data_IF_560568789648
#
_entry.id   IF_560568789648
#
_cell.length_a   1.000
_cell.length_b   1.000
_cell.length_c   1.000
_cell.angle_alpha   90.00
_cell.angle_beta   90.00
_cell.angle_gamma   90.00
#
_symmetry.space_group_name_H-M   'P 1'
#
loop_
_entity.id
_entity.type
_entity.pdbx_description
1 polymer ?
#
# COMPACT_ATOMS: atom_id res chain seq x y z
N UNK A 1 46.78 -0.60 -7.23
CA UNK A 1 46.89 -1.27 -5.61
C UNK A 1 48.25 -2.15 -5.97
N UNK A 2 49.48 -1.84 -4.68
CA UNK A 2 50.13 -2.73 -4.88
C UNK A 2 50.07 -3.94 -4.60
N UNK A 3 51.01 -4.77 -5.53
CA UNK A 3 50.89 -6.36 -5.21
C UNK A 3 51.17 -6.58 -3.86
N UNK A 4 52.13 -6.25 -3.00
CA UNK A 4 52.24 -6.64 -1.51
C UNK A 4 50.86 -6.26 -0.64
N UNK A 5 51.00 -5.24 -0.99
CA UNK A 5 49.68 -4.26 -0.23
C UNK A 5 48.28 -5.27 0.04
N UNK A 6 48.15 -5.97 -1.81
CA UNK A 6 47.21 -6.51 -2.17
C UNK A 6 47.07 -8.07 -1.22
N UNK A 7 47.92 -8.79 -1.18
CA UNK A 7 48.71 -9.73 -0.38
C UNK A 7 48.50 -9.78 0.70
N UNK A 8 48.92 -8.63 1.58
CA UNK A 8 48.36 -8.76 3.11
C UNK A 8 46.59 -8.54 3.27
N UNK A 9 46.36 -7.76 2.41
CA UNK A 9 44.91 -7.59 2.44
C UNK A 9 44.41 -9.34 2.42
N UNK A 10 44.42 -9.67 1.57
CA UNK A 10 44.00 -11.33 1.76
C UNK A 10 44.46 -12.31 2.21
N UNK A 11 45.71 -12.43 2.88
CA UNK A 11 45.83 -12.95 3.98
C UNK A 11 45.95 -12.38 5.00
N UNK A 12 45.07 -11.72 5.25
CA UNK A 12 44.90 -10.15 6.82
C UNK A 12 45.69 -9.97 7.38
N UNK A 13 47.53 -10.18 6.73
CA UNK A 13 48.82 -10.11 7.62
C UNK A 13 48.89 -8.19 8.07
N UNK A 14 48.37 -8.10 9.60
CA UNK A 14 48.33 -6.31 9.36
C UNK A 14 49.95 -6.57 9.92
N UNK A 15 50.94 -7.42 10.07
CA UNK A 15 52.29 -7.14 10.50
C UNK A 15 52.71 -6.56 9.46
N UNK A 16 52.97 -7.12 8.04
CA UNK A 16 52.79 -6.62 6.87
C UNK A 16 52.40 -5.45 5.57
N UNK A 17 50.81 -5.38 6.70
CA UNK A 17 50.64 -3.86 5.87
C UNK A 17 51.69 -2.94 7.17
N UNK A 18 52.03 -2.50 8.34
CA UNK A 18 52.64 -1.87 8.77
C UNK A 18 54.19 -1.52 8.31
N UNK A 19 54.70 -2.63 7.69
CA UNK A 19 56.17 -3.24 7.01
C UNK A 19 56.07 -2.52 6.04
N UNK A 20 54.67 -2.39 4.97
CA UNK A 20 54.64 -1.57 3.65
C UNK A 20 54.72 0.00 4.27
N UNK A 21 53.66 0.48 4.96
CA UNK A 21 53.67 1.86 5.45
C UNK A 21 54.96 2.32 5.90
N UNK A 22 55.78 1.74 6.82
CA UNK A 22 56.91 1.97 6.65
C UNK A 22 57.61 2.70 6.09
N UNK A 23 58.32 1.48 4.70
CA UNK A 23 58.83 1.74 3.66
C UNK A 23 58.29 2.97 3.01
N UNK A 24 56.49 3.20 2.39
CA UNK A 24 56.41 4.29 1.78
C UNK A 24 54.85 4.21 2.97
N UNK A 25 55.31 6.02 3.58
CA UNK A 25 54.13 6.52 4.23
C UNK A 25 53.40 7.19 3.57
N UNK A 26 53.50 7.33 2.28
CA UNK A 26 52.11 7.32 1.18
C UNK A 26 51.47 6.75 0.20
N UNK A 27 51.71 5.47 0.74
CA UNK A 27 50.95 4.64 0.20
C UNK A 27 49.34 4.45 0.19
N UNK A 28 49.21 4.29 1.40
CA UNK A 28 47.65 5.00 1.26
C UNK A 28 47.18 6.26 1.11
N UNK A 29 47.74 7.26 1.15
CA UNK A 29 47.71 8.85 0.48
C UNK A 29 47.36 8.62 -0.52
N UNK A 30 48.26 8.02 -1.48
CA UNK A 30 47.79 7.94 -3.27
C UNK A 30 46.93 7.15 -3.46
N UNK A 31 46.46 6.18 -2.74
CA UNK A 31 45.04 5.37 -2.82
C UNK A 31 43.96 6.21 -3.07
N UNK A 32 43.78 6.82 -1.68
CA UNK A 32 43.21 8.41 -1.65
C UNK A 32 42.90 9.60 -2.68
N UNK A 33 43.51 9.68 -3.22
CA UNK A 33 43.95 10.47 -4.15
C UNK A 33 43.24 10.02 -5.35
N UNK A 34 42.86 8.80 -5.64
CA UNK A 34 42.39 8.14 -6.95
C UNK A 34 40.72 7.87 -7.07
N UNK A 35 40.02 8.60 -7.54
CA UNK A 35 38.33 8.56 -7.45
C UNK A 35 37.77 7.25 -7.11
N UNK A 36 38.37 6.33 -8.69
CA UNK A 36 37.74 4.99 -8.26
C UNK A 36 38.86 4.01 -8.55
N UNK A 37 39.08 3.29 -7.37
CA UNK A 37 40.32 2.63 -7.09
C UNK A 37 39.42 1.12 -6.20
N UNK A 38 40.35 0.05 -6.39
CA UNK A 38 40.43 -0.96 -5.38
C UNK A 38 41.49 -1.19 -4.45
N UNK A 39 40.92 -0.11 -2.93
CA UNK A 39 41.67 -0.19 -1.96
C UNK A 39 41.94 -1.76 -0.87
N UNK A 40 42.69 -1.66 -0.28
CA UNK A 40 43.32 -2.83 0.43
C UNK A 40 41.67 -3.53 1.55
N UNK A 41 41.31 -1.82 2.07
CA UNK A 41 39.33 -2.34 2.52
C UNK A 41 38.47 -2.88 1.96
N UNK A 42 38.81 -3.12 0.46
CA UNK A 42 37.87 -3.81 -0.34
C UNK A 42 37.88 -5.13 -0.38
N UNK A 43 39.48 -5.53 -0.61
CA UNK A 43 39.99 -6.87 -0.39
C UNK A 43 39.67 -7.33 0.56
N UNK A 44 40.11 -6.91 1.71
CA UNK A 44 39.72 -7.32 2.96
C UNK A 44 37.89 -7.69 3.26
N UNK A 45 37.09 -6.97 2.88
CA UNK A 45 35.32 -6.93 2.97
C UNK A 45 35.46 -7.89 1.94
N UNK A 46 36.14 -7.98 0.89
CA UNK A 46 35.66 -9.38 -0.15
C UNK A 46 35.95 -10.81 0.83
N UNK A 47 37.29 -10.68 1.28
CA UNK A 47 37.20 -12.12 1.96
C UNK A 47 37.16 -12.13 3.13
N UNK A 48 36.54 -11.05 3.79
CA UNK A 48 35.82 -11.13 5.19
C UNK A 48 37.11 -10.96 6.48
N UNK A 49 38.38 -11.01 5.64
CA UNK A 49 39.49 -10.48 6.81
C UNK A 49 39.03 -9.09 7.85
N UNK A 50 38.31 -9.65 9.18
CA UNK A 50 37.61 -8.11 9.89
C UNK A 50 39.23 -7.68 10.50
N UNK A 51 40.27 -8.55 10.97
CA UNK A 51 41.13 -7.89 11.85
C UNK A 51 41.96 -7.03 10.78
N UNK A 52 41.76 -6.80 10.10
CA UNK A 52 42.34 -6.45 8.84
C UNK A 52 42.37 -5.32 8.20
N UNK A 53 40.44 -5.32 8.37
CA UNK A 53 39.68 -4.38 7.64
C UNK A 53 39.80 -3.15 8.69
N UNK A 54 39.38 -3.54 9.84
CA UNK A 54 39.21 -2.69 11.30
C UNK A 54 40.66 -2.09 11.24
N UNK A 55 41.71 -2.46 11.36
CA UNK A 55 42.78 -1.49 11.02
C UNK A 55 43.07 -0.54 10.33
N UNK A 56 42.95 -1.04 8.95
CA UNK A 56 42.93 -0.30 7.81
C UNK A 56 41.96 0.58 7.66
N UNK A 57 41.07 1.35 8.37
CA UNK A 57 39.81 1.77 8.51
C UNK A 57 39.99 2.84 9.92
N UNK A 58 41.04 2.00 10.73
CA UNK A 58 41.65 3.07 11.83
C UNK A 58 42.77 4.09 10.87
N UNK A 59 43.07 3.00 10.25
CA UNK A 59 44.28 3.92 9.89
C UNK A 59 44.11 4.73 8.33
N UNK A 60 42.84 5.11 7.80
CA UNK A 60 42.29 5.47 6.76
C UNK A 60 40.79 5.59 6.28
N UNK A 61 40.13 6.45 7.16
CA UNK A 61 38.46 6.35 7.03
C UNK A 61 38.16 6.25 5.62
N UNK A 62 38.39 7.15 4.85
CA UNK A 62 37.74 7.61 3.59
C UNK A 62 37.59 6.50 2.58
N UNK A 63 38.46 5.38 3.65
CA UNK A 63 38.49 3.81 2.37
C UNK A 63 37.10 3.04 2.58
N UNK A 64 36.10 3.61 3.91
CA UNK A 64 34.75 3.07 3.94
C UNK A 64 34.51 3.33 3.03
N UNK A 65 34.18 4.79 2.43
CA UNK A 65 33.43 5.36 1.41
C UNK A 65 33.84 5.39 0.01
N UNK A 66 34.57 5.13 -0.10
CA UNK A 66 35.35 4.86 -1.48
C UNK A 66 35.01 3.83 -2.40
N UNK A 67 34.83 4.09 -3.72
CA UNK A 67 34.35 2.92 -4.52
C UNK A 67 35.57 2.61 -5.53
N UNK A 68 34.99 1.12 -5.50
CA UNK A 68 36.18 0.32 -6.27
C UNK A 68 35.93 0.64 -8.08
N UNK A 69 36.66 0.29 -8.94
CA UNK A 69 36.01 0.03 -10.46
C UNK A 69 34.82 -0.28 -11.04
N UNK A 70 34.18 -1.24 -9.97
CA UNK A 70 33.01 -1.60 -10.43
C UNK A 70 32.03 -0.62 -9.79
N UNK A 71 32.34 0.07 -9.29
CA UNK A 71 31.17 1.09 -8.59
C UNK A 71 30.71 0.55 -7.30
N UNK A 72 31.34 -0.47 -6.71
CA UNK A 72 31.56 -0.83 -5.55
C UNK A 72 32.04 -0.34 -3.88
N UNK A 73 31.43 0.16 -3.22
CA UNK A 73 32.30 -0.03 -1.38
C UNK A 73 32.33 -1.17 -0.69
N UNK A 74 33.04 -1.02 0.49
CA UNK A 74 33.56 -2.43 0.88
C UNK A 74 32.22 -2.53 1.90
N UNK A 75 31.55 -2.22 2.15
CA UNK A 75 30.20 -2.36 2.99
C UNK A 75 29.35 -3.31 1.58
N UNK A 76 29.33 -2.76 0.08
CA UNK A 76 28.74 -3.46 -0.69
C UNK A 76 29.36 -5.06 -1.05
N UNK A 77 30.76 -5.01 -0.73
CA UNK A 77 31.54 -6.33 -1.27
C UNK A 77 31.17 -7.61 0.25
N UNK A 78 30.93 -6.76 1.15
CA UNK A 78 30.93 -7.61 2.32
C UNK A 78 29.41 -8.33 2.38
N UNK A 79 28.06 -7.36 1.86
CA UNK A 79 26.81 -8.07 2.00
C UNK A 79 27.11 -8.90 0.48
N UNK A 80 27.31 -8.74 -0.54
CA UNK A 80 27.42 -9.30 -2.03
C UNK A 80 28.71 -10.64 -1.50
N UNK A 81 28.97 -11.01 -0.64
CA UNK A 81 30.17 -12.11 -0.43
C UNK A 81 29.62 -12.49 0.95
N UNK A 82 28.70 -12.38 1.10
CA UNK A 82 27.86 -13.10 2.68
C UNK A 82 28.93 -13.05 3.61
N UNK A 83 29.65 -11.76 3.82
CA UNK A 83 30.49 -11.78 5.39
C UNK A 83 29.74 -10.79 6.54
N UNK A 84 28.75 -11.58 6.53
CA UNK A 84 28.10 -10.22 7.80
C UNK A 84 28.82 -9.58 8.85
N UNK A 85 29.09 -10.90 9.34
CA UNK A 85 30.11 -10.05 10.55
C UNK A 85 31.50 -8.74 9.94
N UNK A 86 31.55 -9.05 9.08
CA UNK A 86 32.63 -7.85 8.23
C UNK A 86 31.56 -6.41 8.00
N UNK A 87 30.35 -6.91 7.51
CA UNK A 87 29.09 -5.95 7.39
C UNK A 87 29.04 -5.07 8.52
N UNK A 88 28.49 -5.88 9.81
CA UNK A 88 27.97 -5.43 11.11
C UNK A 88 29.34 -4.57 11.39
N UNK A 89 30.61 -5.24 11.75
CA UNK A 89 31.70 -4.50 11.66
C UNK A 89 31.95 -2.91 11.34
N UNK A 90 31.58 -2.72 10.04
CA UNK A 90 31.42 -1.36 9.10
C UNK A 90 30.41 -0.89 9.78
N UNK A 91 29.34 -1.42 9.83
CA UNK A 91 28.18 -1.05 10.58
C UNK A 91 28.62 -0.01 11.43
N UNK A 92 29.29 -0.86 12.69
CA UNK A 92 29.74 -0.04 13.96
C UNK A 92 30.39 0.51 13.60
N UNK A 93 31.61 1.24 12.97
CA UNK A 93 32.20 2.03 12.67
C UNK A 93 31.17 3.18 12.40
N UNK A 94 30.84 3.33 11.22
CA UNK A 94 30.21 4.55 11.15
C UNK A 94 29.07 3.80 9.85
N UNK A 95 27.14 3.76 10.76
CA UNK A 95 25.60 3.64 10.49
C UNK A 95 25.78 3.96 8.68
N UNK A 96 26.25 5.48 8.31
CA UNK A 96 26.21 5.63 7.18
C UNK A 96 26.79 5.25 5.38
N UNK A 97 27.44 3.92 6.37
CA UNK A 97 27.98 3.11 5.43
C UNK A 97 27.28 2.26 4.38
N UNK A 98 25.85 2.28 4.78
CA UNK A 98 24.73 1.41 4.94
C UNK A 98 24.25 2.25 3.35
N UNK A 99 24.68 3.76 3.39
CA UNK A 99 23.65 4.62 2.27
C UNK A 99 24.57 4.93 1.13
N UNK A 100 26.23 4.50 1.44
CA UNK A 100 26.61 4.82 0.28
C UNK A 100 26.43 4.55 -0.87
N UNK A 101 25.87 5.38 -2.07
CA UNK A 101 25.47 4.94 -3.60
C UNK A 101 26.66 4.38 -4.38
N UNK A 102 26.54 2.81 -4.77
CA UNK A 102 27.57 2.25 -5.83
C UNK A 102 26.64 2.60 -7.01
N UNK A 103 27.48 1.75 -7.74
CA UNK A 103 26.77 1.51 -9.31
C UNK A 103 25.35 1.69 -9.57
N UNK A 104 25.09 2.57 -10.34
CA UNK A 104 23.17 2.70 -10.72
C UNK A 104 22.84 2.93 -9.15
N UNK A 105 23.56 3.59 -8.04
CA UNK A 105 22.66 4.50 -7.37
C UNK A 105 22.35 3.04 -5.93
N UNK A 106 23.12 2.17 -6.35
CA UNK A 106 22.31 1.23 -5.85
C UNK A 106 23.42 0.97 -3.93
N UNK A 107 22.74 0.95 -2.85
CA UNK A 107 23.34 1.06 -1.93
C UNK A 107 23.38 -0.65 -1.37
N UNK A 108 24.01 -0.54 -0.25
CA UNK A 108 24.08 -2.14 0.81
C UNK A 108 22.91 -2.15 0.88
N UNK A 109 21.60 -1.78 1.43
CA UNK A 109 20.30 -2.42 1.49
C UNK A 109 19.88 -2.72 -0.10
N UNK A 110 19.58 -2.20 -1.31
CA UNK A 110 19.26 -2.71 -2.18
C UNK A 110 20.12 -3.75 -2.64
N UNK A 111 21.41 -4.19 -2.04
CA UNK A 111 22.67 -5.30 -2.66
C UNK A 111 21.91 -6.92 -1.88
N UNK A 112 21.38 -6.21 -0.13
CA UNK A 112 20.94 -7.15 0.96
C UNK A 112 19.63 -7.56 0.27
N UNK A 113 19.10 -7.00 -0.11
CA UNK A 113 17.22 -7.54 -0.83
C UNK A 113 18.01 -8.48 -2.30
N UNK A 114 18.93 -8.43 -2.81
CA UNK A 114 19.18 -9.47 -3.89
C UNK A 114 19.77 -10.80 -2.87
N UNK A 115 20.39 -10.66 -2.07
CA UNK A 115 21.41 -12.07 -1.68
C UNK A 115 20.29 -12.46 -0.84
N UNK A 116 20.75 -14.02 -0.93
CA UNK A 116 19.68 -14.75 0.22
C UNK A 116 20.71 -15.14 1.85
N UNK A 117 19.73 -15.25 2.61
CA UNK A 117 19.59 -15.69 4.04
C UNK A 117 20.51 -14.64 4.68
N UNK A 118 20.36 -13.34 4.97
CA UNK A 118 20.91 -12.58 5.50
C UNK A 118 19.77 -11.77 6.50
N UNK A 119 18.65 -12.33 6.75
CA UNK A 119 17.66 -11.90 7.77
C UNK A 119 18.46 -10.77 9.01
N UNK A 120 19.01 -11.27 9.65
CA UNK A 120 20.09 -10.55 10.89
C UNK A 120 20.53 -9.40 10.44
N UNK A 121 21.04 -9.09 9.29
CA UNK A 121 21.91 -8.36 9.09
C UNK A 121 20.98 -6.97 8.21
N UNK A 122 19.88 -7.52 7.75
CA UNK A 122 18.40 -6.38 6.97
C UNK A 122 18.20 -6.27 8.80
N UNK A 123 17.81 -6.57 9.80
CA UNK A 123 17.01 -5.88 11.00
C UNK A 123 18.74 -4.98 11.20
N UNK A 124 19.80 -5.28 11.54
CA UNK A 124 20.36 -4.32 11.98
C UNK A 124 20.81 -3.41 11.10
N UNK A 125 20.37 -3.23 10.16
CA UNK A 125 20.78 -2.03 9.03
C UNK A 125 19.72 -1.53 9.02
N UNK A 126 18.28 -1.83 9.27
CA UNK A 126 16.89 -1.08 9.87
C UNK A 126 16.95 -0.39 10.84
N UNK A 127 17.92 -0.90 11.94
CA UNK A 127 17.83 -0.29 13.52
C UNK A 127 18.50 0.68 13.58
N UNK A 128 19.99 0.67 12.23
CA UNK A 128 21.28 1.33 12.68
C UNK A 128 20.68 2.76 11.67
N UNK A 129 20.40 2.11 10.55
CA UNK A 129 19.88 3.74 9.45
C UNK A 129 18.44 3.34 9.04
N UNK A 130 17.57 3.71 9.79
CA UNK A 130 16.17 3.22 9.24
C UNK A 130 15.84 4.47 7.92
N UNK A 131 16.40 5.32 7.90
CA UNK A 131 16.30 6.19 6.70
C UNK A 131 16.77 5.76 5.28
N UNK A 132 17.71 4.71 5.07
CA UNK A 132 18.27 4.11 4.32
C UNK A 132 17.08 3.48 3.32
N UNK A 133 16.00 2.96 3.85
CA UNK A 133 14.71 2.68 3.20
C UNK A 133 14.01 4.09 1.87
N UNK A 134 14.50 4.78 2.39
CA UNK A 134 14.44 5.85 1.73
C UNK A 134 15.09 6.13 0.18
N UNK A 135 16.41 5.34 0.41
CA UNK A 135 17.47 5.31 -0.61
C UNK A 135 16.53 4.91 -1.99
N UNK A 136 16.76 5.31 -3.22
CA UNK A 136 16.39 5.30 -4.28
C UNK A 136 18.03 4.97 -5.27
N UNK A 137 17.34 3.86 -6.15
CA UNK A 137 18.34 3.83 -7.62
C UNK A 137 18.44 4.86 -8.45
N UNK A 138 19.59 4.83 -9.28
CA UNK A 138 19.10 5.96 -10.82
C UNK A 138 17.50 5.44 -11.45
N UNK A 139 16.92 5.02 -11.44
CA UNK A 139 15.92 4.11 -11.86
C UNK A 139 14.69 4.73 -11.04
N UNK A 140 14.91 5.53 -10.08
CA UNK A 140 13.76 5.61 -8.45
C UNK A 140 13.54 4.14 -8.14
N UNK A 141 13.94 3.17 -7.89
CA UNK A 141 13.72 1.91 -7.46
C UNK A 141 14.28 1.97 -5.89
N UNK A 142 13.53 1.34 -5.31
CA UNK A 142 13.95 1.75 -4.01
C UNK A 142 13.98 -0.20 -3.49
N UNK A 143 14.23 -0.40 -2.39
CA UNK A 143 14.41 -1.58 -1.50
C UNK A 143 13.41 -2.31 -1.28
N UNK A 144 11.99 -1.91 -1.42
CA UNK A 144 10.84 -2.85 -1.95
C UNK A 144 10.47 -3.48 -3.35
N UNK A 145 10.88 -2.25 -4.08
CA UNK A 145 11.22 -2.44 -6.18
C UNK A 145 11.84 -3.65 -5.79
N UNK A 146 13.38 -4.10 -5.37
CA UNK A 146 14.39 -4.46 -5.63
C UNK A 146 13.73 -6.10 -4.62
N UNK A 147 13.63 -6.07 -3.97
CA UNK A 147 13.01 -7.09 -2.99
C UNK A 147 11.60 -8.05 -3.27
N UNK A 148 10.85 -7.06 -4.29
CA UNK A 148 9.50 -7.69 -5.02
C UNK A 148 10.49 -8.70 -6.56
N UNK A 149 11.01 -7.92 -7.01
CA UNK A 149 11.79 -8.05 -8.20
C UNK A 149 12.25 -9.16 -8.18
N UNK A 150 13.31 -9.49 -6.79
CA UNK A 150 13.61 -10.61 -6.75
C UNK A 150 13.11 -11.76 -5.74
N UNK A 151 11.32 -11.38 -5.70
CA UNK A 151 10.69 -12.36 -5.48
C UNK A 151 11.19 -12.63 -3.58
N UNK A 152 11.63 -11.77 -2.77
CA UNK A 152 11.87 -12.14 -1.33
C UNK A 152 10.77 -11.54 -0.39
N UNK A 153 9.86 -12.46 -0.21
CA UNK A 153 9.07 -12.18 0.65
C UNK A 153 9.60 -11.80 2.05
N UNK A 154 10.43 -12.89 2.83
CA UNK A 154 11.12 -12.26 4.00
C UNK A 154 11.82 -11.28 4.47
N UNK A 155 12.46 -10.62 3.18
CA UNK A 155 13.19 -9.04 3.15
C UNK A 155 11.94 -8.26 3.33
N UNK A 156 10.86 -8.41 2.03
CA UNK A 156 9.83 -7.52 2.19
C UNK A 156 8.74 -7.23 3.57
N UNK A 157 8.78 -8.24 4.39
CA UNK A 157 8.07 -8.41 5.42
C UNK A 157 8.80 -7.72 6.80
N UNK A 158 10.31 -7.85 6.72
CA UNK A 158 11.34 -6.99 7.75
C UNK A 158 11.03 -5.13 6.85
N UNK A 159 10.94 -4.98 5.88
CA UNK A 159 11.12 -3.51 5.32
C UNK A 159 10.08 -3.47 5.41
N UNK A 160 8.94 -3.99 5.10
CA UNK A 160 7.27 -3.19 5.52
C UNK A 160 6.90 -3.25 7.01
N UNK A 161 7.34 -3.69 7.61
CA UNK A 161 7.55 -4.01 9.49
C UNK A 161 7.90 -2.46 10.08
N UNK A 162 9.56 -2.09 8.86
CA UNK A 162 10.23 -0.82 9.44
C UNK A 162 9.73 0.19 8.97
N UNK A 163 8.93 0.47 8.05
CA UNK A 163 8.45 1.54 7.65
C UNK A 163 7.18 1.58 8.19
N UNK A 164 6.17 0.89 8.86
CA UNK A 164 4.51 0.74 9.61
C UNK A 164 5.17 1.59 10.54
N UNK A 165 6.31 1.66 11.29
CA UNK A 165 6.76 2.82 12.46
C UNK A 165 6.76 4.16 12.27
N UNK A 166 6.88 4.41 10.69
CA UNK A 166 6.92 5.98 9.96
C UNK A 166 5.59 6.36 9.66
N UNK A 167 5.56 7.81 10.18
CA UNK A 167 4.46 9.03 9.55
C UNK A 167 4.36 8.43 8.16
N UNK A 168 5.33 8.53 7.14
CA UNK A 168 5.49 9.16 6.18
C UNK A 168 4.74 7.41 5.79
N UNK A 169 4.64 6.10 5.82
CA UNK A 169 5.00 4.90 5.48
C UNK A 169 3.72 4.69 3.96
N UNK A 170 2.87 5.60 4.00
CA UNK A 170 1.97 5.47 2.74
C UNK A 170 2.95 5.57 1.27
N UNK A 171 3.77 7.26 1.52
CA UNK A 171 4.29 7.07 0.46
C UNK A 171 5.79 6.61 0.29
N UNK A 172 5.89 5.75 1.37
CA UNK A 172 7.29 4.82 1.01
C UNK A 172 7.15 3.60 0.07
N UNK A 173 5.65 3.25 0.40
CA UNK A 173 4.96 1.97 -0.08
C UNK A 173 4.42 2.42 -1.24
N UNK A 174 4.17 2.75 -1.77
CA UNK A 174 3.39 3.53 -3.20
C UNK A 174 4.59 4.45 -3.63
N UNK A 175 5.66 4.61 -3.58
CA UNK A 175 6.37 5.01 -4.29
C UNK A 175 6.80 4.47 -6.09
N UNK A 176 6.97 5.41 -6.63
CA UNK A 176 7.03 4.65 -7.93
C UNK A 176 8.30 4.65 -8.72
N UNK A 177 8.69 3.57 -9.66
CA UNK A 177 10.10 3.46 -10.34
C UNK A 177 10.03 4.43 -11.48
N UNK A 178 11.18 4.70 -12.48
CA UNK A 178 11.30 5.45 -13.41
C UNK A 178 10.28 5.38 -14.39
N UNK A 179 9.75 3.96 -14.63
CA UNK A 179 8.24 3.66 -15.16
C UNK A 179 7.01 4.14 -14.63
N UNK A 180 6.98 4.68 -13.42
CA UNK A 180 5.44 4.71 -12.79
C UNK A 180 5.14 3.71 -12.12
N UNK A 181 6.10 2.27 -12.35
CA UNK A 181 4.96 1.33 -11.47
C UNK A 181 6.05 1.58 -10.28
N UNK A 182 4.70 0.79 -9.18
CA UNK A 182 5.35 0.33 -7.52
C UNK A 182 5.53 -0.73 -7.30
N UNK A 183 5.68 -1.21 -6.15
CA UNK A 183 6.07 -2.50 -5.83
C UNK A 183 5.22 -3.43 -6.27
N UNK A 184 3.33 -2.79 -6.16
CA UNK A 184 1.93 -3.91 -6.60
C UNK A 184 2.41 -4.11 -8.15
N UNK A 185 2.77 -2.81 -8.39
CA UNK A 185 2.87 -3.39 -10.38
C UNK A 185 4.03 -4.44 -10.28
N UNK A 186 4.79 -4.34 -9.92
CA UNK A 186 5.68 -5.32 -10.03
C UNK A 186 5.78 -6.88 -9.45
N UNK A 187 4.98 -6.70 -8.41
CA UNK A 187 4.37 -7.99 -7.94
C UNK A 187 3.05 -8.75 -8.59
N UNK A 188 2.38 -7.91 -9.60
CA UNK A 188 1.13 -8.42 -10.23
C UNK A 188 1.76 -8.60 -11.27
N UNK A 189 2.52 -7.85 -12.06
CA UNK A 189 3.66 -8.47 -13.27
C UNK A 189 4.13 -9.74 -13.12
N UNK A 190 4.73 -9.84 -12.09
CA UNK A 190 5.56 -11.41 -11.90
C UNK A 190 4.65 -12.08 -11.44
N UNK A 191 3.40 -12.41 -10.99
CA UNK A 191 2.06 -13.20 -10.21
C UNK A 191 3.28 -13.44 -8.69
N UNK A 192 2.91 -12.90 -8.24
CA UNK A 192 3.53 -13.24 -6.70
C UNK A 192 2.54 -12.85 -5.89
N UNK A 193 1.85 -14.09 -6.01
CA UNK A 193 0.78 -14.19 -4.74
C UNK A 193 1.20 -13.88 -3.19
N UNK A 194 2.44 -14.03 -2.84
CA UNK A 194 2.90 -13.58 -1.47
C UNK A 194 3.29 -12.40 -1.25
N UNK A 195 3.97 -12.07 -2.51
CA UNK A 195 4.40 -10.22 -2.08
C UNK A 195 2.71 -9.38 -2.20
N UNK A 196 1.79 -9.26 -3.35
CA UNK A 196 0.91 -8.80 -3.39
C UNK A 196 -0.25 -8.97 -1.84
N UNK A 197 -0.20 -9.95 -1.14
CA UNK A 197 -1.12 -10.06 -0.32
C UNK A 197 -0.04 -9.21 0.84
N UNK A 198 0.98 -9.37 1.19
CA UNK A 198 2.12 -8.35 1.76
C UNK A 198 1.85 -7.24 1.25
N UNK A 199 1.74 -6.40 0.20
CA UNK A 199 2.01 -4.90 -0.24
C UNK A 199 0.39 -4.83 0.61
N UNK A 200 -0.23 -5.77 -0.17
CA UNK A 200 -2.31 -4.87 0.39
C UNK A 200 -2.38 -5.15 2.26
N UNK A 201 -1.62 -5.99 2.53
CA UNK A 201 -2.08 -6.00 4.31
C UNK A 201 -1.35 -4.66 4.83
N UNK A 202 0.21 -4.47 4.23
CA UNK A 202 0.20 -2.86 4.45
C UNK A 202 -0.16 -1.86 3.46
N UNK A 203 -1.48 -1.75 3.65
CA UNK A 203 -2.42 -0.41 2.56
C UNK A 203 -1.93 -0.27 1.45
N UNK A 204 -1.10 -0.75 1.04
CA UNK A 204 -0.62 -0.63 -0.98
C UNK A 204 -1.84 0.01 -1.65
N UNK A 205 -1.41 1.30 -2.21
CA UNK A 205 -2.92 1.62 -2.91
C UNK A 205 -2.59 1.24 -4.60
N UNK A 206 -3.90 0.32 -4.93
CA UNK A 206 -3.88 -0.39 -6.36
C UNK A 206 -4.65 0.70 -7.25
N UNK A 207 -5.15 1.50 -6.81
CA UNK A 207 -5.21 2.44 -8.32
C UNK A 207 -4.31 3.79 -8.83
N UNK A 208 -3.29 3.73 -8.10
CA UNK A 208 -2.23 4.01 -8.47
C UNK A 208 -2.09 3.44 -10.00
N UNK A 209 -1.74 4.31 -11.20
CA UNK A 209 -1.63 4.21 -12.47
C UNK A 209 0.12 4.44 -12.83
N UNK A 210 0.38 3.57 -13.11
CA UNK A 210 1.72 3.98 -13.97
C UNK A 210 1.69 4.54 -15.26
N UNK A 211 3.31 4.83 -15.76
CA UNK A 211 3.34 6.08 -16.72
C UNK A 211 2.58 5.53 -17.98
N UNK A 212 2.53 3.88 -18.24
CA UNK A 212 1.11 3.55 -19.34
C UNK A 212 -0.29 3.98 -18.82
N UNK A 213 -0.77 4.61 -17.56
CA UNK A 213 -1.51 4.40 -17.58
C UNK A 213 -2.92 3.15 -16.81
N UNK A 214 -1.73 2.32 -16.24
CA UNK A 214 -2.39 0.79 -15.94
C UNK A 214 -2.32 0.89 -14.50
N UNK A 215 -2.91 0.49 -14.17
CA UNK A 215 -3.08 0.28 -12.20
C UNK A 215 -2.34 -1.16 -12.02
N UNK A 216 -2.07 -1.62 -10.99
CA UNK A 216 -1.56 -3.12 -10.98
C UNK A 216 -2.62 -4.56 -11.47
N UNK A 217 -3.73 -4.08 -11.31
CA UNK A 217 -4.94 -4.87 -11.70
C UNK A 217 -4.95 -5.12 -13.63
N UNK A 218 -4.74 -3.74 -14.06
CA UNK A 218 -4.61 -4.26 -15.47
C UNK A 218 -3.29 -4.68 -15.67
N UNK A 219 -2.20 -4.88 -14.75
CA UNK A 219 -0.87 -4.94 -15.50
C UNK A 219 -0.93 -6.16 -15.18
N UNK A 220 -1.79 -6.97 -14.07
CA UNK A 220 -2.11 -8.71 -13.88
C UNK A 220 -2.88 -9.01 -14.99
N UNK A 221 -3.90 -8.21 -15.98
CA UNK A 221 -4.09 -8.68 -16.65
C UNK A 221 -3.66 -8.67 -18.28
N UNK A 222 -3.06 -8.02 -18.30
CA UNK A 222 -2.08 -8.09 -19.34
C UNK A 222 -1.30 -9.07 -19.52
N UNK A 223 -1.18 -9.52 -18.50
CA UNK A 223 0.36 -10.36 -18.34
C UNK A 223 -0.20 -11.67 -18.18
N UNK A 224 -1.61 -11.76 -18.24
CA UNK A 224 -2.47 -13.32 -18.14
C UNK A 224 -2.34 -13.69 -16.67
N UNK A 225 -1.90 -12.99 -15.50
CA UNK A 225 -1.67 -13.91 -14.42
C UNK A 225 -2.89 -13.86 -13.11
N UNK A 226 -3.78 -15.03 -13.08
CA UNK A 226 -4.57 -15.65 -12.77
C UNK A 226 -4.40 -15.06 -11.21
N UNK A 227 -3.85 -15.58 -10.23
CA UNK A 227 -3.93 -15.63 -9.17
C UNK A 227 -3.65 -14.04 -8.60
N UNK A 228 -2.66 -13.29 -9.21
CA UNK A 228 -2.44 -11.77 -9.15
C UNK A 228 -3.91 -11.18 -8.57
N UNK A 229 -4.81 -11.32 -10.28
CA UNK A 229 -6.32 -10.80 -10.82
C UNK A 229 -7.34 -11.12 -9.49
N UNK A 230 -7.20 -12.87 -9.18
CA UNK A 230 -8.28 -12.57 -8.28
C UNK A 230 -7.89 -11.97 -6.62
N UNK A 231 -6.01 -12.39 -6.52
CA UNK A 231 -6.27 -11.36 -5.04
C UNK A 231 -6.33 -9.82 -5.01
N UNK A 232 -6.14 -9.29 -6.28
CA UNK A 232 -6.30 -7.97 -6.76
C UNK A 232 -7.90 -7.47 -6.24
N UNK A 233 -8.60 -8.31 -7.00
CA UNK A 233 -9.78 -8.28 -6.86
C UNK A 233 -11.00 -8.66 -5.43
N UNK A 234 -10.23 -9.40 -4.76
CA UNK A 234 -10.73 -9.99 -3.58
C UNK A 234 -10.53 -8.72 -2.42
N UNK A 235 -9.51 -8.05 -2.50
CA UNK A 235 -8.77 -7.28 -1.91
C UNK A 235 -10.07 -6.05 -2.11
N UNK A 236 -10.69 -5.74 -3.46
CA UNK A 236 -11.60 -4.94 -3.62
C UNK A 236 -12.93 -5.34 -2.99
N UNK A 237 -13.50 -6.68 -2.78
CA UNK A 237 -14.47 -7.01 -2.38
C UNK A 237 -14.36 -6.67 -0.79
N UNK A 238 -13.43 -7.26 -0.18
CA UNK A 238 -12.99 -7.35 1.31
C UNK A 238 -13.13 -5.43 2.09
N UNK A 239 -12.63 -4.73 1.25
CA UNK A 239 -12.54 -3.34 1.56
C UNK A 239 -14.30 -2.60 1.24
N UNK A 240 -14.67 -2.94 0.32
CA UNK A 240 -16.78 -2.72 0.40
C UNK A 240 -16.85 -3.44 1.25
N UNK A 241 -16.62 -4.55 1.64
CA UNK A 241 -17.71 -5.00 2.78
C UNK A 241 -17.27 -4.63 4.39
N UNK A 242 -16.36 -3.92 4.33
CA UNK A 242 -16.00 -3.96 5.88
C UNK A 242 -15.86 -2.35 5.58
N UNK A 243 -16.31 -1.80 4.98
CA UNK A 243 -16.56 0.19 4.71
C UNK A 243 -18.06 0.33 4.48
N UNK A 244 -19.11 -0.91 4.10
CA UNK A 244 -20.16 -1.23 4.10
C UNK A 244 -20.71 -1.43 5.75
N UNK A 245 -20.21 -2.17 6.48
CA UNK A 245 -20.01 -2.69 7.70
C UNK A 245 -20.26 -1.86 8.54
N UNK A 246 -18.89 -0.75 8.51
CA UNK A 246 -18.79 0.39 9.26
C UNK A 246 -19.66 0.99 9.29
N UNK A 247 -19.97 1.81 8.37
CA UNK A 247 -20.41 2.18 7.84
C UNK A 247 -22.42 1.91 8.35
N UNK A 248 -22.98 1.02 8.53
CA UNK A 248 -24.26 -0.22 9.17
C UNK A 248 -24.09 0.55 10.01
N UNK A 249 -22.66 0.01 10.99
CA UNK A 249 -22.68 0.09 12.79
C UNK A 249 -22.74 1.79 12.90
N UNK A 250 -22.41 2.95 12.12
CA UNK A 250 -22.59 4.18 12.54
C UNK A 250 -23.91 4.59 12.10
N UNK A 251 -24.56 4.00 11.13
CA UNK A 251 -25.59 4.15 10.92
C UNK A 251 -26.27 4.00 11.30
N UNK A 252 -26.65 3.09 12.30
CA UNK A 252 -27.46 2.30 13.04
C UNK A 252 -27.26 2.76 14.68
N UNK A 253 -26.02 3.26 15.03
CA UNK A 253 -25.97 4.23 16.11
C UNK A 253 -26.69 5.30 16.00
N UNK A 254 -26.48 5.98 15.18
CA UNK A 254 -26.89 7.35 14.86
C UNK A 254 -28.40 7.59 14.93
N UNK A 255 -28.92 6.12 14.00
CA UNK A 255 -30.34 6.14 13.65
C UNK A 255 -31.36 5.66 15.33
N UNK A 256 -30.26 4.65 16.06
CA UNK A 256 -31.23 4.64 17.50
C UNK A 256 -31.50 5.87 18.44
N UNK A 257 -30.06 6.24 18.71
CA UNK A 257 -29.94 7.66 18.82
C UNK A 257 -30.72 8.67 18.84
N UNK A 258 -30.89 9.25 17.60
CA UNK A 258 -32.72 9.97 17.25
C UNK A 258 -33.40 9.52 17.28
N UNK A 259 -34.01 8.35 16.73
CA UNK A 259 -34.97 7.73 17.03
C UNK A 259 -35.78 7.85 18.28
N UNK A 260 -34.34 7.49 19.34
CA UNK A 260 -34.93 6.89 20.81
C UNK A 260 -35.46 9.18 21.37
N UNK A 261 -35.04 9.56 20.90
CA UNK A 261 -35.22 11.35 21.05
C UNK A 261 -36.69 11.42 20.30
N UNK A 262 -36.50 11.38 19.23
CA UNK A 262 -38.05 11.60 18.38
C UNK A 262 -39.15 10.93 19.44
N UNK A 263 -39.48 9.29 19.15
CA UNK A 263 -40.37 8.67 20.04
C UNK A 263 -40.74 9.32 21.40
N UNK A 264 -38.99 9.52 22.09
CA UNK A 264 -39.78 10.35 23.47
C UNK A 264 -40.39 11.51 23.64
N UNK A 265 -40.53 12.32 22.75
CA UNK A 265 -41.30 13.70 22.39
C UNK A 265 -42.64 13.68 21.71
N UNK A 266 -42.60 12.45 20.94
CA UNK A 266 -44.08 12.34 19.90
C UNK A 266 -44.82 11.70 21.43
N UNK A 267 -44.52 11.19 22.45
CA UNK A 267 -45.79 10.86 23.52
C UNK A 267 -46.43 12.05 23.94
N UNK A 268 -46.20 13.31 23.56
CA UNK A 268 -46.65 13.65 24.43
C UNK A 268 -47.37 15.00 23.21
N UNK A 269 -47.06 14.46 21.97
CA UNK A 269 -47.98 15.36 21.03
C UNK A 269 -49.69 14.86 21.45
N UNK A 270 -50.79 16.28 21.24
CA UNK A 270 -51.91 15.93 20.99
C UNK A 270 -52.53 15.24 19.91
N UNK A 271 -53.73 14.63 20.10
CA UNK A 271 -54.34 13.90 19.22
C UNK A 271 -54.32 14.34 17.52
N UNK A 272 -55.05 15.48 18.17
CA UNK A 272 -55.10 16.54 16.61
C UNK A 272 -53.84 16.31 16.11
N UNK A 273 -52.64 17.19 16.36
CA UNK A 273 -51.32 17.40 15.90
C UNK A 273 -51.06 15.91 15.37
N UNK A 274 -51.38 15.03 15.58
CA UNK A 274 -50.51 13.07 15.63
C UNK A 274 -51.56 13.21 14.39
N UNK A 275 -53.03 13.54 14.05
CA UNK A 275 -53.36 13.25 12.84
C UNK A 275 -53.19 14.03 11.85
N UNK A 276 -53.13 15.26 12.14
CA UNK A 276 -52.50 16.12 11.45
C UNK A 276 -50.80 15.83 10.46
N UNK A 277 -49.83 15.04 11.53
CA UNK A 277 -48.80 14.83 11.08
C UNK A 277 -48.90 13.51 10.37
N UNK A 278 -49.70 12.81 10.79
CA UNK A 278 -49.73 11.38 10.22
C UNK A 278 -50.14 11.37 8.28
N UNK A 279 -50.88 12.59 7.85
CA UNK A 279 -51.80 13.02 6.60
C UNK A 279 -50.24 13.76 6.10
N UNK A 280 -49.66 13.89 6.25
CA UNK A 280 -48.52 15.10 6.08
C UNK A 280 -47.41 13.76 5.44
N UNK A 281 -46.93 12.92 6.59
CA UNK A 281 -45.92 11.96 6.62
C UNK A 281 -46.43 10.50 5.37
N UNK A 282 -47.89 10.76 5.33
CA UNK A 282 -48.35 9.75 4.31
C UNK A 282 -48.82 10.28 2.79
N UNK A 283 -48.65 11.67 2.56
CA UNK A 283 -48.67 12.40 1.39
C UNK A 283 -47.24 12.12 1.13
N UNK A 284 -45.84 12.35 2.00
CA UNK A 284 -44.44 12.47 1.99
C UNK A 284 -43.97 11.02 1.35
N UNK A 285 -44.60 9.60 1.75
CA UNK A 285 -44.54 8.06 2.06
C UNK A 285 -45.04 7.96 0.20
N UNK A 286 -46.35 8.99 0.16
CA UNK A 286 -46.54 8.30 -1.67
C UNK A 286 -45.68 9.05 -2.44
N UNK A 287 -45.60 10.07 -2.22
CA UNK A 287 -44.65 11.08 -3.07
C UNK A 287 -43.24 10.66 -3.42
N UNK A 288 -42.64 10.36 -2.52
CA UNK A 288 -41.47 9.72 -2.11
C UNK A 288 -41.53 8.41 -2.99
N UNK A 289 -42.34 7.23 -2.17
CA UNK A 289 -42.60 5.85 -3.24
C UNK A 289 -42.92 6.37 -4.91
N UNK A 290 -43.46 7.03 -5.48
CA UNK A 290 -43.95 7.53 -6.97
C UNK A 290 -42.43 8.26 -7.50
N UNK A 291 -42.11 8.87 -6.36
CA UNK A 291 -40.66 9.50 -7.15
C UNK A 291 -39.46 8.05 -7.44
N UNK A 292 -39.08 7.10 -6.37
CA UNK A 292 -38.81 5.75 -6.90
C UNK A 292 -39.19 4.78 -8.36
N UNK A 293 -40.44 4.97 -8.34
CA UNK A 293 -40.84 4.11 -9.17
C UNK A 293 -40.67 4.80 -10.19
N UNK A 294 -40.87 6.39 -10.70
CA UNK A 294 -40.94 7.48 -11.69
C UNK A 294 -39.89 7.97 -11.39
N UNK A 295 -38.22 7.79 -12.18
CA UNK A 295 -37.31 9.05 -11.60
C UNK A 295 -37.68 9.85 -12.70
N UNK A 296 -37.23 11.07 -12.17
CA UNK A 296 -36.95 12.14 -13.84
C UNK A 296 -35.59 11.45 -14.80
N UNK A 297 -36.93 12.23 -15.65
CA UNK A 297 -36.04 11.48 -16.85
C UNK A 297 -37.07 10.17 -17.82
N UNK A 298 -37.51 9.58 -16.61
CA UNK A 298 -38.07 8.23 -17.09
C UNK A 298 -37.37 6.85 -17.38
N UNK A 299 -37.66 5.39 -17.45
CA UNK A 299 -37.06 4.43 -17.91
C UNK A 299 -37.56 4.21 -19.46
N UNK A 300 -36.13 3.46 -19.44
CA UNK A 300 -35.91 2.79 -21.29
C UNK A 300 -37.05 2.14 -21.53
N UNK A 301 -38.00 2.25 -22.10
CA UNK A 301 -39.04 1.75 -22.75
C UNK A 301 -38.39 0.21 -23.93
N UNK A 302 -38.76 -0.28 -24.48
CA UNK A 302 -38.52 -1.38 -25.24
C UNK A 302 -38.91 -1.47 -26.27
N UNK A 303 -39.09 -0.26 -26.96
CA UNK A 303 -39.95 -0.19 -28.32
C UNK A 303 -38.92 -1.34 -29.61
N UNK A 304 -39.27 -2.41 -29.95
CA UNK A 304 -38.80 -3.43 -30.84
C UNK A 304 -38.63 -2.16 -32.29
N UNK A 305 -37.60 -1.42 -32.50
CA UNK A 305 -37.17 -1.29 -34.09
C UNK A 305 -36.23 -0.04 -33.66
N UNK A 306 -34.71 -0.03 -33.82
CA UNK A 306 -34.04 0.47 -34.71
C UNK A 306 -32.77 0.07 -34.33
N UNK A 307 -31.67 -0.28 -35.63
CA UNK A 307 -30.56 -1.05 -35.61
C UNK A 307 -29.91 0.30 -34.87
N UNK A 308 -28.79 -0.12 -33.98
CA UNK A 308 -27.66 0.74 -33.43
C UNK A 308 -26.61 1.43 -34.07
N UNK A 309 -26.38 2.39 -33.92
CA UNK A 309 -25.62 3.43 -34.63
C UNK A 309 -24.52 2.82 -34.22
N UNK A 310 -22.99 2.43 -34.58
CA UNK A 310 -21.84 1.65 -34.36
C UNK A 310 -21.08 2.81 -33.12
N UNK A 311 -21.47 2.32 -31.69
CA UNK A 311 -20.53 2.72 -30.66
C UNK A 311 -21.32 3.24 -29.63
N UNK A 312 -22.81 3.06 -29.21
CA UNK A 312 -23.44 3.32 -28.55
C UNK A 312 -23.93 1.69 -27.59
N UNK A 313 -23.50 2.07 -26.05
CA UNK A 313 -23.66 1.00 -24.94
C UNK A 313 -25.07 0.52 -25.66
N UNK A 314 -25.52 -0.56 -25.28
CA UNK A 314 -26.92 -1.33 -25.11
C UNK A 314 -27.38 -0.80 -23.69
N UNK A 315 -28.61 -0.16 -23.64
CA UNK A 315 -29.48 0.27 -22.29
C UNK A 315 -30.32 -0.90 -22.06
N UNK A 316 -30.89 -1.80 -21.60
CA UNK A 316 -31.72 -2.50 -21.21
C UNK A 316 -32.99 -1.80 -21.08
N UNK A 317 -34.04 -2.31 -21.48
CA UNK A 317 -35.17 -1.98 -20.31
C UNK A 317 -35.65 -1.98 -18.95
N UNK A 318 -36.11 -1.05 -18.56
CA UNK A 318 -36.40 -0.79 -17.26
C UNK A 318 -35.26 -0.02 -16.62
N UNK A 319 -34.03 0.49 -17.44
CA UNK A 319 -32.86 1.07 -17.17
C UNK A 319 -33.02 2.70 -17.28
N UNK A 320 -32.88 3.73 -15.87
CA UNK A 320 -33.29 5.03 -15.87
C UNK A 320 -32.53 5.88 -17.12
N UNK A 321 -32.68 6.80 -17.81
CA UNK A 321 -32.59 7.69 -19.16
C UNK A 321 -31.13 8.96 -18.28
N UNK A 322 -30.96 8.78 -17.19
CA UNK A 322 -30.42 9.94 -16.20
C UNK A 322 -29.27 8.71 -16.02
N UNK A 323 -28.02 9.58 -16.04
CA UNK A 323 -26.44 9.26 -15.37
C UNK A 323 -26.73 8.76 -14.29
N UNK A 324 -25.24 7.83 -13.96
CA UNK A 324 -25.39 7.11 -13.16
C UNK A 324 -25.25 8.26 -11.56
N UNK A 325 -24.31 8.96 -11.63
CA UNK A 325 -24.42 9.99 -10.83
C UNK A 325 -25.43 10.61 -10.47
N UNK A 326 -26.72 11.45 -11.38
CA UNK A 326 -27.59 12.01 -11.44
C UNK A 326 -28.37 11.34 -10.41
N UNK A 327 -28.30 10.08 -11.03
CA UNK A 327 -29.46 8.78 -10.20
C UNK A 327 -29.05 9.03 -9.07
N UNK A 328 -28.09 8.65 -8.51
CA UNK A 328 -27.80 8.42 -7.19
C UNK A 328 -27.84 10.06 -6.24
N UNK A 329 -27.47 10.80 -6.98
CA UNK A 329 -27.74 12.21 -6.04
C UNK A 329 -29.75 12.14 -5.96
N UNK A 330 -29.87 12.08 -7.25
CA UNK A 330 -31.68 12.14 -6.80
C UNK A 330 -32.11 10.70 -5.96
N UNK A 331 -31.46 9.60 -5.99
CA UNK A 331 -32.31 8.35 -5.20
C UNK A 331 -31.52 8.17 -3.79
N UNK A 332 -30.67 8.52 -3.23
CA UNK A 332 -29.92 8.32 -1.70
C UNK A 332 -30.85 9.48 -1.00
N UNK A 333 -30.87 10.53 -1.53
CA UNK A 333 -32.12 11.38 -0.85
C UNK A 333 -33.45 11.10 -0.77
N UNK A 334 -34.10 11.03 -1.55
CA UNK A 334 -35.52 10.49 -1.56
C UNK A 334 -35.91 9.10 -0.98
N UNK A 335 -34.60 8.18 -0.72
CA UNK A 335 -34.94 6.85 -0.28
C UNK A 335 -34.62 7.35 1.30
N UNK A 336 -33.62 8.12 1.80
CA UNK A 336 -33.73 8.61 3.21
C UNK A 336 -34.95 9.23 3.47
N UNK A 337 -35.25 10.25 2.76
CA UNK A 337 -37.35 10.98 3.36
C UNK A 337 -38.06 9.57 3.17
N UNK A 338 -38.23 8.77 2.27
CA UNK A 338 -38.83 7.38 2.10
C UNK A 338 -38.75 7.11 3.75
N UNK A 339 -37.71 6.32 4.06
CA UNK A 339 -37.40 5.46 4.89
C UNK A 339 -37.78 6.23 6.87
N UNK A 340 -37.55 7.54 6.70
CA UNK A 340 -37.87 8.48 7.62
C UNK A 340 -39.34 8.76 7.87
N UNK A 341 -39.56 9.01 6.49
CA UNK A 341 -41.50 9.33 6.47
C UNK A 341 -42.02 7.64 7.05
N UNK A 342 -41.42 6.98 6.35
CA UNK A 342 -42.55 5.21 6.95
C UNK A 342 -41.96 4.70 8.67
N UNK A 343 -40.91 5.09 9.08
CA UNK A 343 -40.58 4.86 10.43
C UNK A 343 -41.66 5.98 11.01
N UNK A 344 -41.44 7.03 10.92
CA UNK A 344 -41.98 8.20 11.95
C UNK A 344 -43.70 8.24 11.81
N UNK A 345 -44.15 7.76 10.26
CA UNK A 345 -45.49 7.04 10.45
C UNK A 345 -45.58 5.07 11.50
N UNK A 346 -45.22 4.98 11.34
CA UNK A 346 -45.28 3.29 12.26
C UNK A 346 -45.40 4.04 13.76
N UNK A 347 -43.92 4.88 14.16
CA UNK A 347 -44.27 5.39 15.43
C UNK A 347 -45.51 6.14 15.89
N UNK A 348 -46.10 7.20 14.90
CA UNK A 348 -47.32 7.95 15.46
C UNK A 348 -48.74 6.70 15.29
N UNK A 349 -48.58 5.98 14.76
CA UNK A 349 -49.69 4.91 15.16
C UNK A 349 -49.61 4.04 16.41
N UNK A 350 -50.31 4.50 17.41
CA UNK A 350 -50.46 4.19 18.81
C UNK A 350 -50.75 2.86 19.44
N UNK A 351 -50.93 1.84 18.43
CA UNK A 351 -51.35 0.90 19.27
C UNK A 351 -50.12 0.01 19.47
N UNK A 352 -49.29 0.06 19.29
CA UNK A 352 -48.23 -0.98 19.58
C UNK A 352 -47.16 -1.08 20.83
N UNK A 353 -46.77 -2.30 21.38
CA UNK A 353 -46.45 -1.98 22.71
C UNK A 353 -45.39 -1.74 22.72
N UNK A 354 -44.61 -1.48 23.88
CA UNK A 354 -43.58 -0.31 23.61
C UNK A 354 -42.06 -1.31 23.58
N UNK A 355 -42.50 -2.58 23.51
CA UNK A 355 -41.22 -3.68 22.91
C UNK A 355 -41.50 -4.25 21.57
N UNK A 356 -42.28 -4.64 21.28
CA UNK A 356 -42.63 -4.62 19.86
C UNK A 356 -41.73 -3.15 18.86
N UNK A 357 -41.98 -1.91 19.31
CA UNK A 357 -41.11 -0.31 18.36
C UNK A 357 -39.59 -0.77 18.21
N UNK A 358 -39.08 -1.34 19.53
CA UNK A 358 -37.83 -1.48 19.13
C UNK A 358 -37.82 -2.65 18.51
N UNK A 359 -37.99 -3.64 17.73
CA UNK A 359 -37.93 -5.13 17.16
C UNK A 359 -38.55 -4.88 16.03
N UNK A 360 -39.33 -4.03 15.70
CA UNK A 360 -39.97 -3.26 14.00
C UNK A 360 -38.77 -3.03 13.46
N UNK A 361 -37.91 -1.92 14.27
CA UNK A 361 -37.13 -0.88 14.12
C UNK A 361 -35.83 -2.17 13.56
N UNK A 362 -35.83 -3.05 14.41
CA UNK A 362 -34.38 -3.76 14.09
C UNK A 362 -34.56 -5.01 13.29
N UNK A 363 -36.24 -5.82 12.72
CA UNK A 363 -36.50 -6.17 11.46
C UNK A 363 -36.87 -5.40 10.29
N UNK A 364 -37.32 -4.39 10.55
CA UNK A 364 -37.42 -3.45 8.82
C UNK A 364 -36.02 -2.93 8.51
N UNK A 365 -34.89 -3.00 9.35
CA UNK A 365 -33.53 -2.60 9.01
C UNK A 365 -32.64 -4.01 8.10
N UNK A 366 -33.50 -4.93 9.17
CA UNK A 366 -32.52 -6.42 8.55
C UNK A 366 -32.93 -7.01 7.44
N UNK A 367 -34.42 -6.90 7.45
CA UNK A 367 -34.57 -7.55 5.91
C UNK A 367 -35.78 -6.91 4.72
N UNK A 368 -34.78 -5.50 4.55
CA UNK A 368 -34.96 -5.05 3.28
C UNK A 368 -33.77 -5.62 2.81
N UNK A 369 -34.18 -6.20 1.65
CA UNK A 369 -32.90 -7.04 0.86
C UNK A 369 -31.97 -5.99 -0.16
N UNK A 370 -31.09 -4.82 0.41
CA UNK A 370 -30.25 -4.09 -0.10
C UNK A 370 -29.40 -5.01 -0.77
N UNK A 371 -29.53 -5.87 -1.26
CA UNK A 371 -28.73 -7.07 -1.98
C UNK A 371 -29.58 -7.02 -3.25
N UNK A 372 -30.53 -7.34 -3.44
CA UNK A 372 -30.84 -7.66 -4.70
C UNK A 372 -31.07 -6.40 -5.67
N UNK A 373 -32.01 -5.30 -4.85
CA UNK A 373 -32.46 -4.46 -5.49
C UNK A 373 -31.42 -3.49 -5.86
N UNK A 374 -30.38 -2.99 -5.47
CA UNK A 374 -29.17 -2.56 -5.58
C UNK A 374 -28.03 -3.08 -6.87
N UNK A 375 -28.41 -4.45 -6.71
CA UNK A 375 -27.15 -5.39 -7.96
C UNK A 375 -27.94 -5.27 -8.98
N UNK A 376 -29.20 -5.30 -9.11
CA UNK A 376 -29.77 -5.15 -10.59
C UNK A 376 -29.93 -3.72 -10.84
N UNK A 377 -29.55 -2.74 -10.31
CA UNK A 377 -29.58 -1.35 -10.88
C UNK A 377 -27.74 -0.42 -11.10
N UNK A 378 -26.82 -1.73 -10.35
CA UNK A 378 -25.46 -1.38 -10.23
C UNK A 378 -25.15 -1.78 -11.76
#
# INVERSE_FOLDING_TARGET
MDRNLKAAAETSNVSQLYELIGRDGNVLRRLDEVEFIETPLHVAAEKGCIGFAMEITSLKPSFARKLNQQGLSPMHLAVLKGHQEMALRLLEVDKDLVRVRGKNGETSLHYLCKVENHHHLLDRFMQACPESIRDATVQNRTALHIAVENNRPDVLRVLLRSIEKNDHYQEEVNRQDEDGNTALHIAARNNQSQMLKLLLECKADKYITNQAGLTALDVAHQSNNRESIIILHHCHIRRVSNFKHSLEKQIIKYVTKTSSLIFHDMDNISSDDCNALLVILGLLLTATYQSVLSPPGGLVQSDGSSKPAVGVRFRVAGETIMGRYDFLIFFIPTYCVFIVSYFLTLGLLKPFPQGLKAECFNIGMVDIPWTSGFLLFI
#
